data_IF_343887055424
#
_entry.id   IF_343887055424
#
_cell.length_a   1.000
_cell.length_b   1.000
_cell.length_c   1.000
_cell.angle_alpha   90.00
_cell.angle_beta   90.00
_cell.angle_gamma   90.00
#
_symmetry.space_group_name_H-M   'P 1'
#
loop_
_entity.id
_entity.type
_entity.pdbx_description
1 polymer ?
#
# COMPACT_ATOMS: atom_id res chain seq x y z
N UNK A 1 38.46 -14.05 61.73
CA UNK A 1 37.40 -14.41 62.02
C UNK A 1 36.98 -13.94 60.49
N UNK A 2 36.76 -14.35 59.44
CA UNK A 2 36.10 -13.99 57.92
C UNK A 2 35.01 -13.87 58.24
N UNK A 3 34.49 -12.75 57.38
CA UNK A 3 32.84 -12.48 57.37
C UNK A 3 32.68 -13.64 56.30
N UNK A 4 31.09 -13.83 56.72
CA UNK A 4 30.48 -14.69 55.80
C UNK A 4 30.17 -14.20 54.42
N UNK A 5 29.86 -14.20 53.35
CA UNK A 5 29.68 -13.96 52.19
C UNK A 5 28.00 -14.21 52.14
N UNK A 6 27.24 -13.04 52.14
CA UNK A 6 25.64 -13.16 52.02
C UNK A 6 25.28 -13.75 50.94
N UNK A 7 24.74 -14.42 50.36
CA UNK A 7 23.67 -15.33 49.39
C UNK A 7 23.10 -14.75 48.48
N UNK A 8 23.02 -14.17 47.03
CA UNK A 8 22.16 -13.76 46.41
C UNK A 8 21.11 -13.88 46.36
N UNK A 9 20.29 -13.57 47.14
CA UNK A 9 18.48 -14.09 47.17
C UNK A 9 17.97 -14.15 45.58
N UNK A 10 18.25 -15.03 44.89
CA UNK A 10 17.26 -15.51 44.02
C UNK A 10 15.80 -14.82 43.57
N UNK A 11 15.57 -13.62 43.07
CA UNK A 11 14.17 -13.00 43.24
C UNK A 11 13.77 -13.44 42.20
N UNK A 12 12.23 -14.24 42.54
CA UNK A 12 11.77 -14.96 41.38
C UNK A 12 11.33 -13.83 40.86
N UNK A 13 10.68 -12.55 40.77
CA UNK A 13 10.34 -11.66 39.97
C UNK A 13 11.33 -11.02 38.92
N UNK A 14 12.72 -11.47 38.47
CA UNK A 14 13.83 -11.34 37.42
C UNK A 14 13.57 -12.08 36.48
N UNK A 15 13.21 -13.34 36.51
CA UNK A 15 12.64 -13.98 36.08
C UNK A 15 11.53 -14.30 34.68
N UNK A 16 10.31 -13.32 35.32
CA UNK A 16 8.90 -12.91 34.43
C UNK A 16 9.82 -11.74 33.10
N UNK A 17 10.14 -12.01 32.09
CA UNK A 17 10.14 -11.12 31.24
C UNK A 17 9.01 -11.32 30.25
N UNK A 18 8.12 -10.19 30.76
CA UNK A 18 6.67 -9.63 30.38
C UNK A 18 7.21 -9.03 29.08
N UNK A 19 6.83 -9.80 27.77
CA UNK A 19 7.21 -9.50 26.58
C UNK A 19 6.51 -8.38 26.06
N UNK A 20 6.38 -7.47 25.63
CA UNK A 20 5.74 -6.09 24.90
C UNK A 20 4.19 -6.83 24.28
N UNK A 21 3.36 -6.37 24.15
CA UNK A 21 2.30 -6.75 23.52
C UNK A 21 2.62 -6.06 22.30
N UNK A 22 3.19 -6.40 21.10
CA UNK A 22 3.22 -5.76 20.11
C UNK A 22 1.59 -5.78 19.05
N UNK A 23 1.27 -4.58 18.44
CA UNK A 23 0.10 -4.08 18.13
C UNK A 23 0.05 -4.57 16.60
N UNK A 24 0.70 -5.67 16.53
CA UNK A 24 0.74 -6.14 15.15
C UNK A 24 -0.69 -5.74 14.41
N UNK A 25 -0.65 -5.42 12.50
CA UNK A 25 -1.63 -5.39 12.49
C UNK A 25 -1.89 -6.63 11.86
N UNK A 26 -3.48 -7.01 10.97
CA UNK A 26 -4.44 -8.15 11.00
C UNK A 26 -3.55 -8.37 9.72
N UNK A 27 -3.00 -8.16 8.62
CA UNK A 27 -2.43 -9.32 7.66
C UNK A 27 -1.47 -10.18 7.98
N UNK A 28 -0.04 -9.35 9.01
CA UNK A 28 0.86 -9.03 9.58
C UNK A 28 0.76 -10.78 10.42
N UNK A 29 -0.77 -10.80 11.53
CA UNK A 29 -0.81 -12.04 11.81
C UNK A 29 -1.02 -12.77 11.23
N UNK A 30 -1.65 -12.90 10.37
CA UNK A 30 -2.43 -13.55 9.24
C UNK A 30 -0.86 -14.64 8.53
N UNK A 31 0.05 -13.47 7.93
CA UNK A 31 1.03 -13.99 7.78
C UNK A 31 2.34 -14.61 8.34
N UNK A 32 2.51 -14.43 9.35
CA UNK A 32 3.13 -15.08 10.81
C UNK A 32 2.35 -16.39 10.77
N UNK A 33 1.53 -16.56 11.06
CA UNK A 33 0.59 -17.66 11.04
C UNK A 33 0.76 -18.99 10.09
N UNK A 34 0.63 -18.30 8.92
CA UNK A 34 0.92 -18.98 7.74
C UNK A 34 2.64 -19.48 7.48
N UNK A 35 3.43 -18.40 7.84
CA UNK A 35 4.44 -18.51 8.18
C UNK A 35 5.42 -19.45 8.90
N UNK A 36 4.27 -19.36 10.06
CA UNK A 36 4.51 -20.81 10.93
C UNK A 36 4.15 -22.02 10.63
N UNK A 37 2.61 -22.40 9.64
CA UNK A 37 2.57 -23.28 9.63
C UNK A 37 3.32 -24.12 7.95
N UNK A 38 4.20 -22.87 7.17
CA UNK A 38 4.91 -23.47 6.26
C UNK A 38 6.48 -24.18 7.13
N UNK A 39 6.77 -23.39 7.84
CA UNK A 39 7.90 -23.81 8.74
C UNK A 39 7.62 -25.16 9.56
N UNK A 40 6.35 -25.38 9.79
CA UNK A 40 6.57 -26.79 10.34
C UNK A 40 6.27 -27.98 9.79
N UNK A 41 5.82 -27.58 8.34
CA UNK A 41 5.71 -28.30 7.37
C UNK A 41 4.25 -28.97 6.98
N UNK A 42 3.19 -28.47 7.51
CA UNK A 42 1.95 -27.95 6.85
C UNK A 42 1.52 -27.92 5.65
N UNK A 43 2.38 -27.04 5.51
CA UNK A 43 2.39 -26.98 3.52
C UNK A 43 3.86 -26.93 3.81
N UNK A 44 4.17 -28.31 2.95
CA UNK A 44 5.56 -28.34 2.50
C UNK A 44 6.03 -27.80 1.15
N UNK A 45 7.33 -27.18 0.98
CA UNK A 45 7.54 -26.78 -0.33
C UNK A 45 7.33 -27.10 -1.47
N UNK A 46 6.82 -26.97 -1.98
CA UNK A 46 5.70 -26.92 -3.53
C UNK A 46 4.32 -27.35 -3.42
N UNK A 47 4.20 -27.25 -2.63
CA UNK A 47 2.45 -27.32 -2.00
C UNK A 47 1.92 -26.48 -2.45
N UNK A 48 0.63 -26.22 -2.49
CA UNK A 48 -0.56 -25.33 -3.15
C UNK A 48 -0.82 -24.70 -0.85
N UNK A 49 -1.30 -23.07 -0.62
CA UNK A 49 -2.23 -22.65 0.56
C UNK A 49 -3.47 -22.74 -0.27
N UNK A 50 -4.52 -22.79 0.51
CA UNK A 50 -5.19 -22.87 -0.05
C UNK A 50 -6.09 -21.22 -0.32
N UNK A 51 -6.81 -21.63 -1.41
CA UNK A 51 -7.66 -20.30 -1.96
C UNK A 51 -8.04 -19.22 -0.68
N UNK A 52 -7.42 -17.77 -1.33
CA UNK A 52 -8.33 -17.12 -0.26
C UNK A 52 -9.39 -16.95 0.46
N UNK A 53 -9.95 -17.17 -0.44
CA UNK A 53 -12.00 -17.47 0.13
C UNK A 53 -11.58 -18.56 1.29
N UNK A 54 -11.02 -19.74 1.13
CA UNK A 54 -11.46 -20.84 2.57
C UNK A 54 -9.55 -20.20 3.04
N UNK A 55 -8.62 -19.44 3.03
CA UNK A 55 -8.15 -18.73 4.29
C UNK A 55 -8.91 -18.03 4.73
N UNK A 56 -9.99 -16.96 4.47
CA UNK A 56 -10.34 -15.91 4.82
C UNK A 56 -11.89 -16.31 5.74
N UNK A 57 -12.35 -17.74 5.39
CA UNK A 57 -13.10 -18.54 6.57
C UNK A 57 -12.51 -18.74 7.24
N UNK A 58 -11.37 -19.53 6.82
CA UNK A 58 -11.07 -20.19 8.72
C UNK A 58 -10.65 -19.23 9.35
N UNK A 59 -9.83 -17.91 8.94
CA UNK A 59 -9.27 -17.06 9.97
C UNK A 59 -10.38 -16.45 10.50
N UNK A 60 -12.01 -16.20 9.95
CA UNK A 60 -12.55 -15.36 10.32
C UNK A 60 -12.26 -14.02 9.64
N UNK A 61 -12.02 -13.96 9.02
CA UNK A 61 -10.90 -12.59 8.72
C UNK A 61 -12.04 -11.66 7.30
N UNK A 62 -11.34 -10.80 6.48
CA UNK A 62 -11.58 -10.02 4.75
C UNK A 62 -11.03 -11.33 3.90
N UNK A 63 -11.15 -10.90 2.74
CA UNK A 63 -10.47 -11.75 1.94
C UNK A 63 -9.34 -10.79 1.43
N UNK A 64 -9.73 -9.04 1.50
CA UNK A 64 -8.31 -8.36 1.58
C UNK A 64 -7.31 -8.66 2.11
N UNK A 65 -7.79 -9.12 4.12
CA UNK A 65 -6.38 -8.96 4.78
C UNK A 65 -5.78 -10.19 4.29
N UNK A 66 -6.33 -11.19 4.18
CA UNK A 66 -5.65 -12.42 3.52
C UNK A 66 -4.74 -12.11 2.13
N UNK A 67 -5.54 -11.37 1.21
CA UNK A 67 -4.13 -11.74 0.55
C UNK A 67 -3.12 -9.85 0.15
N UNK A 68 -3.04 -9.33 1.76
CA UNK A 68 -2.42 -8.66 1.89
C UNK A 68 -1.42 -9.39 2.87
N UNK A 69 -1.86 -10.41 3.44
CA UNK A 69 -0.55 -11.66 4.17
C UNK A 69 -0.17 -12.45 2.81
N UNK A 70 -0.71 -12.56 2.09
CA UNK A 70 0.11 -13.51 1.34
C UNK A 70 0.76 -12.58 0.05
N UNK A 71 0.63 -11.59 0.04
CA UNK A 71 1.45 -10.43 -0.77
C UNK A 71 2.67 -10.19 0.12
N UNK A 72 2.54 -10.31 1.50
CA UNK A 72 3.78 -9.68 2.32
C UNK A 72 4.82 -11.34 2.46
N UNK A 73 3.82 -12.21 2.49
CA UNK A 73 4.70 -13.54 1.89
C UNK A 73 5.65 -13.89 0.72
N UNK A 74 4.87 -13.23 -0.23
CA UNK A 74 5.81 -13.29 -1.38
C UNK A 74 6.65 -12.14 -1.48
N UNK A 75 6.51 -11.18 -0.86
CA UNK A 75 7.19 -10.23 -0.84
C UNK A 75 8.50 -10.77 -0.23
N UNK A 76 8.71 -11.49 0.84
CA UNK A 76 9.33 -12.33 1.78
C UNK A 76 9.64 -13.43 1.42
N UNK A 77 9.81 -13.82 -0.24
CA UNK A 77 9.89 -14.84 -0.91
C UNK A 77 9.34 -16.43 -0.16
N UNK A 78 8.55 -16.40 0.62
CA UNK A 78 7.98 -17.64 1.37
C UNK A 78 7.73 -18.73 0.34
N UNK A 79 6.32 -17.42 -0.34
CA UNK A 79 5.41 -18.12 -1.64
C UNK A 79 5.60 -17.65 -2.96
N UNK A 80 5.03 -17.95 -3.99
CA UNK A 80 4.86 -17.38 -5.10
C UNK A 80 3.28 -17.58 -5.54
N UNK A 81 2.66 -16.21 -5.65
CA UNK A 81 1.25 -15.59 -6.49
C UNK A 81 1.08 -15.78 -7.51
N UNK A 82 0.06 -16.82 -7.81
CA UNK A 82 0.07 -16.46 -9.48
C UNK A 82 -1.74 -16.37 -9.91
N UNK A 83 -1.95 -15.46 -10.68
CA UNK A 83 -3.31 -15.14 -10.69
C UNK A 83 -3.82 -16.31 -11.64
N UNK A 84 -5.04 -17.06 -11.21
CA UNK A 84 -5.63 -18.16 -11.65
C UNK A 84 -5.09 -19.19 -11.40
N UNK A 85 -3.64 -19.55 -10.81
CA UNK A 85 -2.91 -20.10 -10.35
C UNK A 85 -2.68 -20.71 -8.74
N UNK A 86 -3.43 -20.13 -7.91
CA UNK A 86 -3.19 -19.93 -6.86
C UNK A 86 -1.92 -19.89 -6.08
N UNK A 87 -1.46 -20.36 -4.68
CA UNK A 87 -0.31 -19.34 -3.99
C UNK A 87 0.06 -20.51 -3.66
N UNK A 88 1.88 -20.67 -4.53
CA UNK A 88 2.78 -21.73 -4.09
C UNK A 88 3.66 -21.93 -3.01
N UNK A 89 3.71 -23.13 -2.20
CA UNK A 89 4.85 -22.86 -1.51
C UNK A 89 6.78 -22.67 -2.08
N UNK A 90 7.75 -22.01 -1.79
CA UNK A 90 8.64 -21.96 -2.41
C UNK A 90 9.81 -22.97 -1.68
N UNK A 91 10.91 -23.30 -2.38
CA UNK A 91 11.74 -24.10 -1.69
C UNK A 91 13.03 -23.46 -1.09
N UNK A 92 13.13 -23.61 -0.01
CA UNK A 92 14.09 -22.27 0.92
C UNK A 92 15.27 -22.43 0.24
N UNK A 93 15.87 -23.09 -0.54
CA UNK A 93 17.02 -23.01 -2.25
C UNK A 93 16.97 -22.21 -2.81
N UNK A 94 15.37 -21.75 -3.21
CA UNK A 94 15.00 -21.09 -3.87
C UNK A 94 14.51 -19.39 -3.51
N UNK A 95 14.18 -19.38 -2.48
CA UNK A 95 14.33 -17.95 -1.10
C UNK A 95 15.57 -17.47 -1.34
N UNK A 96 16.05 -16.25 -2.35
CA UNK A 96 16.98 -15.68 -1.91
C UNK A 96 17.01 -14.99 -0.66
N UNK A 97 17.82 -15.31 0.51
CA UNK A 97 17.71 -14.32 1.54
C UNK A 97 16.92 -13.07 1.08
N UNK A 98 15.76 -12.81 2.21
CA UNK A 98 15.15 -11.44 2.20
C UNK A 98 16.44 -10.09 2.67
N UNK A 99 16.80 -9.16 1.97
CA UNK A 99 17.59 -8.78 2.45
C UNK A 99 17.14 -8.26 4.14
N UNK A 100 18.26 -8.75 4.75
CA UNK A 100 18.25 -8.19 6.17
C UNK A 100 18.08 -7.08 6.30
N UNK A 101 17.02 -6.68 6.43
CA UNK A 101 16.73 -5.62 6.94
C UNK A 101 17.34 -5.35 8.72
N UNK A 102 18.69 -5.20 8.72
CA UNK A 102 19.56 -4.40 9.49
C UNK A 102 18.71 -3.54 10.19
N UNK A 103 17.71 -3.73 10.98
CA UNK A 103 16.97 -2.47 11.52
C UNK A 103 17.82 -1.89 12.90
N UNK A 104 18.85 -1.34 12.57
CA UNK A 104 19.05 -0.12 12.97
C UNK A 104 17.87 0.98 14.04
N UNK A 105 17.74 0.64 14.89
CA UNK A 105 16.50 1.39 15.36
C UNK A 105 17.49 2.81 15.98
N UNK A 106 16.92 3.60 14.71
CA UNK A 106 16.80 5.39 15.38
C UNK A 106 17.30 6.44 14.09
N UNK A 107 17.65 5.49 12.72
CA UNK A 107 17.97 6.14 11.63
C UNK A 107 16.59 6.41 11.04
N UNK A 108 15.75 7.55 11.11
CA UNK A 108 14.55 7.81 9.97
C UNK A 108 15.26 7.77 8.76
N UNK A 109 15.04 6.67 7.89
CA UNK A 109 15.26 6.40 6.88
C UNK A 109 14.40 7.29 6.03
N UNK A 110 14.07 7.81 5.68
CA UNK A 110 13.65 8.97 4.84
C UNK A 110 14.00 8.68 3.46
N UNK A 111 13.39 8.17 2.68
CA UNK A 111 14.14 8.02 0.99
C UNK A 111 13.36 9.14 0.60
N UNK A 112 13.99 9.97 0.08
CA UNK A 112 13.56 10.61 -1.39
C UNK A 112 13.23 9.52 -2.50
N UNK A 113 11.89 9.40 -2.97
CA UNK A 113 11.65 8.14 -4.34
C UNK A 113 11.88 8.75 -5.10
N UNK A 114 10.95 9.80 -5.35
CA UNK A 114 10.35 11.20 -6.69
C UNK A 114 11.00 12.62 -6.11
N UNK A 115 12.32 12.46 -6.54
CA UNK A 115 12.42 14.43 -6.06
C UNK A 115 12.08 15.17 -6.88
N UNK A 116 11.45 14.80 -7.99
CA UNK A 116 10.25 15.70 -9.13
C UNK A 116 9.07 16.25 -8.65
N UNK A 117 8.75 14.92 -7.94
CA UNK A 117 7.46 15.26 -7.14
C UNK A 117 7.46 15.63 -6.01
N UNK A 118 8.42 16.02 -5.54
CA UNK A 118 8.75 16.24 -3.85
C UNK A 118 7.99 14.94 -2.41
N UNK A 119 7.88 13.54 -3.22
CA UNK A 119 7.86 12.48 -2.64
C UNK A 119 8.85 12.05 -1.94
N UNK A 120 8.22 11.46 -0.75
CA UNK A 120 9.23 11.12 0.43
C UNK A 120 8.49 9.92 1.00
N UNK A 121 9.51 8.24 1.28
CA UNK A 121 8.74 7.26 1.93
C UNK A 121 9.80 7.23 3.31
N UNK A 122 8.41 7.15 4.06
CA UNK A 122 8.91 6.64 5.84
C UNK A 122 8.75 5.07 5.77
N UNK A 123 10.21 5.02 6.09
CA UNK A 123 10.84 3.31 5.77
C UNK A 123 9.62 2.69 6.90
N UNK A 124 9.85 3.41 8.20
CA UNK A 124 9.04 2.66 9.12
C UNK A 124 7.67 2.46 9.32
N UNK A 125 6.95 3.21 8.64
CA UNK A 125 5.55 3.24 8.60
C UNK A 125 5.31 2.14 7.44
N UNK A 126 4.49 0.67 7.86
CA UNK A 126 3.88 0.03 6.30
C UNK A 126 3.07 0.27 6.45
N UNK A 127 2.38 0.45 5.46
CA UNK A 127 0.68 1.12 5.19
C UNK A 127 -0.02 -0.17 3.99
N UNK A 128 -0.88 -0.67 4.60
CA UNK A 128 -1.32 -1.77 3.82
C UNK A 128 -2.24 -1.47 2.73
N UNK A 129 -2.16 -1.86 1.38
CA UNK A 129 -2.61 -1.26 -0.36
C UNK A 129 -4.03 -0.75 0.23
N UNK A 130 -4.94 -1.71 0.94
CA UNK A 130 -6.53 -1.21 0.99
C UNK A 130 -6.60 0.04 1.71
N UNK A 131 -5.79 0.12 3.11
CA UNK A 131 -5.99 0.65 3.96
C UNK A 131 -5.43 2.47 2.75
N UNK A 132 -4.97 1.99 2.52
CA UNK A 132 -4.17 3.09 2.10
C UNK A 132 -5.38 4.02 0.85
N UNK A 133 -5.47 3.17 -0.10
CA UNK A 133 -6.89 3.37 -0.79
C UNK A 133 -7.85 3.80 -0.02
N UNK A 134 -8.46 3.22 0.96
CA UNK A 134 -9.59 4.16 1.52
C UNK A 134 -9.32 4.78 2.14
N UNK A 135 -7.86 5.25 2.99
CA UNK A 135 -7.90 6.74 3.05
C UNK A 135 -7.72 8.00 1.84
N UNK A 136 -7.17 7.69 0.63
CA UNK A 136 -7.13 8.04 -0.31
C UNK A 136 -8.80 8.68 -0.77
N UNK A 137 -9.91 7.26 -1.17
CA UNK A 137 -10.90 7.65 -1.10
C UNK A 137 -11.77 8.74 -0.38
N UNK A 138 -11.31 8.46 0.80
CA UNK A 138 -11.64 9.64 1.82
C UNK A 138 -11.61 11.12 1.56
N UNK A 139 -10.11 11.32 1.02
CA UNK A 139 -9.61 12.52 1.61
C UNK A 139 -9.55 12.87 -0.08
N UNK A 140 -9.30 12.74 -1.29
CA UNK A 140 -9.53 13.28 -2.41
C UNK A 140 -10.66 13.26 -2.90
N UNK A 141 -11.45 13.13 -3.06
CA UNK A 141 -12.76 13.85 -3.63
C UNK A 141 -13.29 15.03 -3.17
N UNK A 142 -12.84 15.30 -1.97
CA UNK A 142 -12.74 16.74 -1.21
C UNK A 142 -11.82 17.44 -1.50
N UNK A 143 -10.53 17.06 -1.49
CA UNK A 143 -9.53 17.63 -2.32
C UNK A 143 -10.03 18.26 -4.25
N UNK A 144 -10.77 17.34 -4.33
CA UNK A 144 -11.27 17.66 -6.02
C UNK A 144 -12.03 18.42 -5.92
N UNK A 145 -13.03 18.86 -4.98
CA UNK A 145 -14.58 19.74 -4.88
C UNK A 145 -13.65 20.95 -4.96
N UNK A 146 -12.96 20.95 -3.59
CA UNK A 146 -11.65 22.31 -3.45
C UNK A 146 -11.29 22.86 -4.27
N UNK A 147 -10.51 21.95 -5.36
CA UNK A 147 -9.61 22.81 -6.29
C UNK A 147 -10.88 23.00 -7.86
N UNK A 148 -11.95 22.43 -7.52
CA UNK A 148 -13.08 23.49 -8.25
C UNK A 148 -13.34 24.51 -8.05
N UNK A 149 -13.78 25.22 -6.68
CA UNK A 149 -14.14 26.00 -6.12
C UNK A 149 -13.15 27.07 -6.22
N UNK A 150 -11.83 26.59 -5.74
CA UNK A 150 -10.68 27.60 -5.14
C UNK A 150 -9.93 27.77 -6.42
N UNK A 151 -9.27 26.70 -7.13
CA UNK A 151 -7.89 26.47 -7.81
C UNK A 151 -7.78 27.85 -8.46
N UNK A 152 -7.18 28.84 -9.06
CA UNK A 152 -6.42 29.57 -9.43
C UNK A 152 -6.75 28.98 -11.29
N UNK A 153 -6.73 29.78 -12.40
CA UNK A 153 -6.77 29.38 -13.77
C UNK A 153 -5.21 28.77 -13.80
N UNK A 154 -4.24 28.93 -13.25
CA UNK A 154 -3.14 28.48 -13.35
C UNK A 154 -2.98 27.24 -12.62
N UNK A 155 -3.36 26.84 -11.87
CA UNK A 155 -3.27 25.77 -10.94
C UNK A 155 -4.01 24.46 -11.77
N UNK A 156 -5.22 25.13 -12.66
CA UNK A 156 -6.20 24.47 -13.48
C UNK A 156 -5.41 24.00 -14.01
N UNK A 157 -4.24 24.68 -15.21
CA UNK A 157 -3.73 24.88 -16.43
C UNK A 157 -3.19 24.00 -15.75
N UNK A 158 -1.75 23.40 -14.79
CA UNK A 158 -1.17 22.61 -13.84
C UNK A 158 -1.70 20.91 -13.64
N UNK A 159 -2.81 21.04 -13.62
CA UNK A 159 -3.22 19.65 -13.53
C UNK A 159 -4.15 19.26 -15.20
N UNK A 160 -4.17 20.31 -15.27
CA UNK A 160 -4.02 19.99 -17.20
C UNK A 160 -2.70 19.23 -17.65
N UNK A 161 -1.86 19.64 -16.97
CA UNK A 161 0.00 19.12 -17.87
C UNK A 161 0.05 18.24 -17.08
N UNK A 162 -0.54 17.59 -16.07
CA UNK A 162 -0.01 16.68 -15.17
C UNK A 162 -1.16 15.42 -15.70
N UNK A 163 -2.24 15.64 -16.23
CA UNK A 163 -3.30 14.59 -16.83
C UNK A 163 -2.83 14.39 -18.09
N UNK A 164 -1.46 15.58 -19.25
CA UNK A 164 -1.19 15.25 -20.17
C UNK A 164 -0.12 13.97 -20.18
N UNK A 165 0.67 14.49 -19.41
CA UNK A 165 1.94 13.72 -18.98
C UNK A 165 1.42 12.14 -18.42
N UNK A 166 0.18 12.08 -17.54
CA UNK A 166 0.02 10.66 -17.91
C UNK A 166 -0.95 10.34 -18.76
N UNK A 167 -1.60 10.58 -19.43
CA UNK A 167 -1.56 10.09 -21.10
C UNK A 167 -0.31 9.44 -21.89
N UNK A 168 0.90 10.25 -21.85
CA UNK A 168 2.26 10.10 -22.05
C UNK A 168 2.44 8.42 -21.32
N UNK A 169 2.74 8.67 -19.86
CA UNK A 169 3.37 7.82 -19.22
C UNK A 169 2.63 6.20 -19.66
N UNK A 170 1.15 6.54 -19.90
CA UNK A 170 0.70 5.52 -20.34
C UNK A 170 0.47 4.95 -21.64
N UNK A 171 1.07 5.94 -22.90
CA UNK A 171 1.56 5.34 -24.20
C UNK A 171 3.15 4.82 -24.11
N UNK A 172 3.79 5.45 -23.45
CA UNK A 172 5.08 4.98 -23.45
C UNK A 172 5.20 3.54 -22.53
N UNK A 173 3.81 2.99 -21.77
CA UNK A 173 4.22 1.90 -21.23
C UNK A 173 4.76 2.55 -19.93
N UNK A 174 5.03 3.53 -19.48
CA UNK A 174 5.77 3.85 -17.46
C UNK A 174 5.78 2.75 -16.88
N UNK A 175 6.11 2.70 -16.16
CA UNK A 175 6.28 1.31 -14.85
C UNK A 175 6.14 2.08 -13.51
N UNK A 176 6.20 3.30 -13.40
CA UNK A 176 6.37 4.66 -12.34
C UNK A 176 4.68 4.94 -12.09
N UNK A 177 4.53 5.51 -13.37
CA UNK A 177 3.27 6.27 -13.92
C UNK A 177 3.81 7.63 -13.05
N UNK A 178 4.14 8.23 -12.91
CA UNK A 178 4.78 9.99 -12.47
C UNK A 178 3.26 10.59 -12.88
N UNK A 179 3.01 10.68 -13.85
CA UNK A 179 1.82 11.67 -14.12
C UNK A 179 0.92 11.35 -13.47
N UNK A 180 0.14 9.81 -13.10
CA UNK A 180 -1.16 10.12 -12.55
C UNK A 180 -0.70 10.23 -11.13
N UNK A 181 0.30 10.04 -10.34
CA UNK A 181 0.88 11.01 -8.72
C UNK A 181 0.85 12.34 -9.10
N UNK A 182 1.05 12.65 -9.74
CA UNK A 182 1.28 14.29 -10.23
C UNK A 182 0.11 14.89 -10.06
N UNK A 183 -1.10 13.81 -11.17
CA UNK A 183 -2.19 14.47 -11.46
C UNK A 183 -3.07 14.77 -10.03
N UNK A 184 -3.35 13.93 -8.85
CA UNK A 184 -3.85 14.02 -7.75
C UNK A 184 -2.90 14.80 -7.02
N UNK A 185 -1.52 15.11 -7.10
CA UNK A 185 -0.53 16.34 -6.12
C UNK A 185 -1.27 17.31 -6.78
N UNK A 186 -1.28 18.07 -7.61
CA UNK A 186 -1.80 18.79 -8.63
C UNK A 186 -3.74 19.40 -7.88
N UNK A 187 -4.23 18.74 -8.01
CA UNK A 187 -5.32 18.77 -7.88
C UNK A 187 -5.38 18.77 -6.17
N UNK A 188 -4.30 18.50 -5.43
CA UNK A 188 -4.54 18.15 -3.94
C UNK A 188 -3.96 19.99 -3.54
N UNK A 189 -3.09 20.15 -4.51
CA UNK A 189 -2.31 21.84 -4.17
C UNK A 189 -3.61 22.86 -4.84
N UNK A 190 -4.05 22.74 -5.62
CA UNK A 190 -5.31 23.82 -6.17
C UNK A 190 -6.80 23.84 -4.98
N UNK A 191 -6.77 22.40 -4.30
CA UNK A 191 -7.62 22.61 -3.01
C UNK A 191 -7.56 24.13 -2.13
N UNK A 192 -6.41 24.81 -2.16
CA UNK A 192 -5.99 25.63 -1.23
C UNK A 192 -6.15 25.36 0.25
N UNK A 193 -5.98 24.09 0.44
CA UNK A 193 -5.68 23.62 1.97
C UNK A 193 -4.26 22.90 1.67
N UNK A 194 -3.35 23.42 2.36
CA UNK A 194 -2.23 23.04 2.10
C UNK A 194 -1.64 21.42 3.01
N UNK A 195 -2.60 21.16 3.83
CA UNK A 195 -2.83 19.95 3.90
C UNK A 195 -3.30 18.61 3.27
N UNK A 196 -4.39 19.22 2.96
CA UNK A 196 -4.66 17.96 1.38
C UNK A 196 -3.41 17.81 0.85
N UNK A 197 -2.88 18.80 0.42
CA UNK A 197 -1.47 18.54 -0.22
C UNK A 197 -0.15 17.57 0.39
N UNK A 198 0.18 17.76 1.18
CA UNK A 198 0.74 17.20 2.27
C UNK A 198 0.49 15.86 2.73
N UNK A 199 -0.91 15.62 2.78
CA UNK A 199 -1.28 14.19 3.30
C UNK A 199 -1.37 13.19 1.81
N UNK A 200 -1.60 13.72 0.63
CA UNK A 200 -1.98 12.86 -0.62
C UNK A 200 -0.45 12.58 -0.65
N UNK A 201 0.45 13.63 -0.94
CA UNK A 201 1.97 13.37 -0.97
C UNK A 201 2.66 12.06 -0.54
N UNK A 202 2.23 12.31 1.13
CA UNK A 202 2.46 11.31 1.91
C UNK A 202 1.92 10.07 1.37
N UNK A 203 0.57 10.02 0.84
CA UNK A 203 0.06 8.40 0.98
C UNK A 203 0.02 7.96 -0.76
N UNK A 204 0.63 8.78 -1.01
CA UNK A 204 1.07 8.72 -2.87
C UNK A 204 2.57 8.16 -2.61
N UNK A 205 3.48 8.43 -1.69
CA UNK A 205 4.58 7.57 -1.33
C UNK A 205 4.96 6.23 -1.20
N UNK A 206 4.05 5.99 -0.52
CA UNK A 206 3.32 4.39 -0.30
C UNK A 206 3.08 3.56 -1.60
N UNK A 207 2.46 4.36 -2.44
CA UNK A 207 2.44 3.48 -3.77
C UNK A 207 3.77 2.65 -4.22
N UNK A 208 5.11 3.28 -3.79
CA UNK A 208 6.11 2.89 -4.25
C UNK A 208 6.49 1.24 -3.11
N UNK A 209 5.84 1.29 -2.29
CA UNK A 209 5.89 0.27 -1.18
C UNK A 209 6.08 -1.73 -2.12
N UNK A 210 6.61 -2.24 -1.73
CA UNK A 210 7.09 -3.51 -1.87
C UNK A 210 5.57 -4.37 -2.38
N UNK A 211 4.75 -4.02 -0.95
CA UNK A 211 3.39 -4.56 -1.44
C UNK A 211 2.50 -3.91 -2.03
N UNK A 212 2.61 -3.04 -2.30
CA UNK A 212 1.76 -2.09 -3.34
C UNK A 212 1.87 -2.37 -4.29
N UNK A 213 3.18 -2.31 -4.97
CA UNK A 213 4.09 -2.90 -6.53
C UNK A 213 3.69 -3.87 -6.93
N UNK A 214 3.60 -4.94 -5.56
CA UNK A 214 3.14 -6.19 -5.72
C UNK A 214 1.45 -6.61 -6.42
N UNK A 215 0.85 -5.75 -5.36
CA UNK A 215 -0.07 -5.94 -6.14
C UNK A 215 -0.86 -5.23 -7.40
N UNK A 216 -0.19 -4.25 -7.66
CA UNK A 216 -0.21 -3.79 -8.81
C UNK A 216 -0.02 -4.79 -9.99
N UNK A 217 1.35 -5.09 -9.82
CA UNK A 217 1.84 -6.57 -10.78
C UNK A 217 0.92 -7.62 -11.29
N UNK A 218 0.28 -7.98 -10.00
CA UNK A 218 -0.62 -9.47 -9.95
C UNK A 218 -1.82 -9.24 -10.91
N UNK A 219 -2.68 -7.73 -10.30
CA UNK A 219 -3.74 -7.70 -10.21
C UNK A 219 -4.60 -6.27 -11.27
N UNK A 220 -3.33 -5.82 -11.91
CA UNK A 220 -3.79 -4.54 -12.78
C UNK A 220 -4.23 -5.27 -14.00
N UNK A 221 -5.30 -4.81 -14.28
CA UNK A 221 -6.04 -5.39 -15.82
C UNK A 221 -5.20 -4.57 -17.08
N UNK A 222 -5.12 -4.72 -17.86
CA UNK A 222 -4.48 -4.29 -19.57
C UNK A 222 -5.06 -3.17 -19.96
N UNK A 223 -6.51 -3.48 -19.23
CA UNK A 223 -7.32 -1.98 -19.51
C UNK A 223 -7.43 -1.11 -18.94
N UNK A 224 -6.52 -0.99 -17.58
CA UNK A 224 -6.70 0.31 -16.61
C UNK A 224 -6.48 1.21 -16.82
N UNK A 225 -5.15 1.52 -18.28
CA UNK A 225 -4.43 2.83 -18.63
C UNK A 225 -5.69 3.55 -19.31
N UNK A 226 -6.32 2.93 -19.93
CA UNK A 226 -7.26 3.54 -20.69
C UNK A 226 -8.86 3.90 -20.25
N UNK A 227 -8.99 3.03 -19.14
CA UNK A 227 -10.08 3.41 -18.10
C UNK A 227 -9.82 4.78 -16.74
N UNK A 228 -8.48 4.41 -16.49
CA UNK A 228 -8.07 5.34 -15.57
C UNK A 228 -7.71 7.05 -16.47
N UNK A 229 -7.74 6.61 -17.61
CA UNK A 229 -7.30 8.46 -18.45
C UNK A 229 -8.88 8.75 -18.52
N UNK A 230 -9.78 8.15 -18.95
CA UNK A 230 -11.37 8.32 -18.93
C UNK A 230 -11.64 9.21 -17.27
N UNK A 231 -11.87 8.29 -16.43
CA UNK A 231 -11.79 8.59 -15.15
C UNK A 231 -11.27 10.19 -14.77
N UNK A 232 -9.79 9.78 -15.15
CA UNK A 232 -9.26 11.22 -14.99
C UNK A 232 -10.07 12.96 -16.08
N UNK A 233 -10.13 12.23 -17.05
CA UNK A 233 -11.00 12.98 -17.90
C UNK A 233 -12.21 13.65 -17.23
N UNK A 234 -12.81 12.89 -16.73
CA UNK A 234 -14.00 13.41 -16.25
C UNK A 234 -13.83 14.33 -15.06
N UNK A 235 -12.98 13.94 -14.15
CA UNK A 235 -12.50 14.87 -12.93
C UNK A 235 -11.76 16.26 -13.45
N UNK A 236 -10.69 16.11 -14.43
CA UNK A 236 -10.16 17.52 -14.86
C UNK A 236 -11.64 18.35 -15.44
N UNK A 237 -12.28 18.12 -16.59
CA UNK A 237 -13.47 18.66 -16.79
C UNK A 237 -14.85 19.44 -15.98
N UNK A 238 -14.32 18.54 -14.51
CA UNK A 238 -15.56 18.88 -13.69
C UNK A 238 -14.40 19.97 -13.07
N UNK A 239 -13.55 20.28 -13.21
CA UNK A 239 -13.35 20.97 -12.09
C UNK A 239 -12.76 22.47 -13.21
N UNK A 240 -12.40 21.98 -14.39
CA UNK A 240 -12.81 23.12 -15.18
C UNK A 240 -13.77 23.89 -15.06
N UNK A 241 -15.03 23.40 -15.36
CA UNK A 241 -16.55 23.21 -15.18
C UNK A 241 -16.66 24.17 -13.74
N UNK A 242 -16.29 23.94 -13.03
CA UNK A 242 -16.05 24.72 -11.62
C UNK A 242 -17.08 23.88 -11.06
N UNK A 243 -17.52 23.02 -10.65
CA UNK A 243 -18.79 22.24 -10.65
C UNK A 243 -17.90 21.15 -9.41
N UNK A 244 -17.98 21.61 -8.21
CA UNK A 244 -17.46 20.86 -6.94
C UNK A 244 -18.05 19.64 -6.78
N UNK A 245 -19.36 19.59 -7.29
CA UNK A 245 -20.08 18.21 -6.90
C UNK A 245 -19.95 17.27 -7.96
N UNK A 246 -19.24 17.46 -8.90
CA UNK A 246 -19.14 16.94 -9.84
C UNK A 246 -17.82 15.93 -9.83
N UNK A 247 -16.81 17.12 -9.58
CA UNK A 247 -15.10 16.98 -9.24
C UNK A 247 -15.54 16.00 -7.78
N UNK A 248 -16.26 16.05 -7.00
CA UNK A 248 -15.95 15.08 -6.00
C UNK A 248 -16.49 13.58 -6.56
N UNK A 249 -17.64 14.08 -6.73
CA UNK A 249 -18.32 12.43 -7.48
C UNK A 249 -17.39 11.75 -8.53
N UNK A 250 -16.71 12.65 -9.56
CA UNK A 250 -16.26 11.77 -10.49
C UNK A 250 -14.37 11.11 -9.48
N UNK A 251 -14.07 12.18 -8.98
CA UNK A 251 -12.77 11.22 -8.47
C UNK A 251 -12.87 10.25 -7.05
N UNK A 252 -14.20 10.19 -6.41
CA UNK A 252 -14.61 9.57 -5.31
C UNK A 252 -15.07 7.97 -7.12
N UNK A 253 -15.80 7.95 -7.84
CA UNK A 253 -16.10 6.98 -8.39
C UNK A 253 -14.81 6.24 -9.35
N UNK A 254 -13.83 7.32 -9.37
CA UNK A 254 -11.96 6.55 -10.21
C UNK A 254 -11.94 6.17 -8.72
N UNK A 255 -11.37 6.27 -7.79
CA UNK A 255 -11.15 5.37 -6.33
C UNK A 255 -12.03 4.69 -6.26
N UNK A 256 -13.16 4.42 -6.28
CA UNK A 256 -14.18 2.84 -6.34
C UNK A 256 -13.80 2.26 -7.41
N UNK A 257 -13.29 2.39 -8.19
CA UNK A 257 -13.13 1.63 -9.66
C UNK A 257 -11.51 1.34 -9.37
N UNK A 258 -10.60 1.65 -8.62
CA UNK A 258 -9.33 0.94 -8.31
C UNK A 258 -9.23 0.41 -7.45
N UNK A 259 -10.27 0.67 -6.63
CA UNK A 259 -10.56 -0.44 -5.16
C UNK A 259 -11.45 -1.58 -5.25
N UNK A 260 -12.21 -1.62 -6.27
CA UNK A 260 -13.03 -2.57 -7.09
C UNK A 260 -12.05 -3.37 -7.74
N UNK A 261 -11.21 -3.20 -8.18
CA UNK A 261 -10.51 -4.12 -9.44
C UNK A 261 -9.42 -4.32 -8.67
N UNK A 262 -9.00 -4.23 -7.49
CA UNK A 262 -7.90 -5.17 -6.59
C UNK A 262 -8.38 -5.75 -5.98
N UNK A 263 -10.03 -5.28 -5.45
CA UNK A 263 -10.82 -6.35 -4.72
C UNK A 263 -11.44 -7.55 -5.36
N UNK A 264 -11.89 -7.28 -6.27
CA UNK A 264 -12.56 -8.44 -7.37
C UNK A 264 -11.67 -9.57 -7.80
N UNK A 265 -9.96 -9.20 -8.23
CA UNK A 265 -9.16 -10.36 -8.60
C UNK A 265 -8.75 -11.77 -8.44
N UNK A 266 -10.40 -12.07 -7.71
CA UNK A 266 -10.32 -13.58 -7.04
C UNK A 266 -11.49 -13.95 -7.13
N UNK A 267 -12.70 -13.80 -8.25
CA UNK A 267 -13.52 -14.99 -7.96
C UNK A 267 -13.31 -15.43 -9.57
#
# INVERSE_FOLDING_TARGET
>A
MRPRRLTQTDDPLQRMSIQPIQNRRLYQQIADRLSSMIASGDFPPGSYLPPERELAEQFGVSRTSVREALIALEVSGLVSVRVGDGVKVRHPEAAGLPPERSAQPGALAVIEIDPELGIALDLDTEIPPFALLQARRLIEPEAAALAATHGSDAQIAGIHEAFLRNEEDNRSGSRTHPGDRLFHIRIAEASDNPAYALMIKQLLAHKYDPMFQRLQSLYMPSDMPRRSEREHRAILDAIRARDADAARRAMAEHLDSVIRIFGRACD
#
